data_IF_846862200223
#
_entry.id   IF_846862200223
#
_cell.length_a   1.000
_cell.length_b   1.000
_cell.length_c   1.000
_cell.angle_alpha   90.00
_cell.angle_beta   90.00
_cell.angle_gamma   90.00
#
_symmetry.space_group_name_H-M   'P 1'
#
loop_
_entity.id
_entity.type
_entity.pdbx_description
1 polymer ?
#
# COMPACT_ATOMS: atom_id res chain seq x y z
N UNK A 1 -4.64 -14.44 -29.50
CA UNK A 1 -4.90 -13.83 -28.05
C UNK A 1 -3.43 -13.19 -28.01
N UNK A 2 -3.67 -11.93 -27.08
CA UNK A 2 -2.39 -11.90 -26.61
C UNK A 2 -1.91 -12.21 -25.09
N UNK A 3 -0.63 -12.02 -25.62
CA UNK A 3 -0.11 -12.43 -24.29
C UNK A 3 1.46 -11.88 -24.25
N UNK A 4 1.57 -11.43 -22.58
CA UNK A 4 2.69 -10.73 -21.94
C UNK A 4 3.24 -11.80 -21.72
N UNK A 5 4.79 -11.68 -21.90
CA UNK A 5 5.59 -12.39 -21.26
C UNK A 5 6.81 -11.63 -21.25
N UNK A 6 7.43 -12.32 -19.95
CA UNK A 6 9.02 -11.97 -19.31
C UNK A 6 9.79 -12.49 -19.97
N UNK A 7 10.81 -12.52 -20.31
CA UNK A 7 12.03 -13.09 -21.39
C UNK A 7 13.17 -12.39 -20.41
N UNK A 8 14.28 -13.70 -20.63
CA UNK A 8 15.73 -13.68 -20.21
C UNK A 8 16.04 -13.26 -21.93
N UNK A 9 16.65 -12.17 -21.99
CA UNK A 9 17.64 -11.57 -23.31
C UNK A 9 18.99 -11.78 -23.04
N UNK A 10 20.00 -11.28 -23.65
CA UNK A 10 21.94 -11.47 -23.67
C UNK A 10 21.64 -9.51 -22.55
N UNK A 11 20.98 -9.11 -22.50
CA UNK A 11 20.85 -7.90 -21.59
C UNK A 11 20.60 -7.42 -20.57
N UNK A 12 19.63 -8.84 -19.95
CA UNK A 12 18.21 -8.72 -18.98
C UNK A 12 17.20 -9.21 -18.88
N UNK A 13 16.68 -8.52 -18.20
CA UNK A 13 14.75 -9.41 -18.75
C UNK A 13 14.20 -8.31 -19.31
N UNK A 14 13.29 -8.56 -20.46
CA UNK A 14 13.11 -7.71 -21.44
C UNK A 14 11.21 -8.23 -20.92
N UNK A 15 10.47 -7.87 -21.48
CA UNK A 15 8.94 -7.79 -20.90
C UNK A 15 8.73 -7.27 -22.72
N UNK A 16 7.21 -8.47 -22.84
CA UNK A 16 6.74 -8.07 -24.09
C UNK A 16 5.93 -8.62 -24.61
N UNK A 17 4.91 -8.36 -25.44
CA UNK A 17 3.54 -8.32 -25.61
C UNK A 17 3.32 -8.94 -26.72
N UNK A 18 3.25 -10.06 -27.10
CA UNK A 18 2.98 -11.26 -28.64
C UNK A 18 1.40 -11.57 -28.87
N UNK A 19 1.32 -11.12 -30.18
CA UNK A 19 -0.16 -12.10 -30.40
C UNK A 19 -0.01 -13.59 -31.34
N UNK A 20 -0.57 -14.15 -30.35
CA UNK A 20 -0.32 -15.91 -30.55
C UNK A 20 -2.00 -16.53 -30.41
N UNK A 21 -1.90 -17.38 -30.90
CA UNK A 21 -3.31 -18.00 -30.77
C UNK A 21 -3.26 -18.75 -29.35
N UNK A 22 -2.36 -19.63 -29.33
CA UNK A 22 -2.14 -20.39 -27.69
C UNK A 22 -0.38 -19.96 -27.06
N UNK A 23 -0.26 -20.35 -25.71
CA UNK A 23 0.89 -20.24 -24.84
C UNK A 23 1.47 -20.61 -25.34
N UNK A 24 1.87 -21.89 -26.70
CA UNK A 24 2.94 -22.54 -27.24
C UNK A 24 3.85 -21.98 -28.25
N UNK A 25 2.92 -21.37 -29.06
CA UNK A 25 3.26 -20.31 -30.05
C UNK A 25 3.98 -19.23 -29.61
N UNK A 26 3.18 -18.36 -28.49
CA UNK A 26 3.77 -17.20 -27.81
C UNK A 26 5.32 -17.43 -27.35
N UNK A 27 5.55 -18.72 -26.56
CA UNK A 27 6.56 -19.21 -26.62
C UNK A 27 7.31 -19.20 -27.19
N UNK A 28 7.98 -20.19 -28.47
CA UNK A 28 8.10 -20.23 -29.79
C UNK A 28 8.67 -19.21 -30.26
N UNK A 29 7.45 -18.12 -30.38
CA UNK A 29 7.93 -16.37 -30.93
C UNK A 29 9.22 -15.89 -29.99
N UNK A 30 8.69 -16.31 -29.27
CA UNK A 30 10.43 -15.37 -28.11
C UNK A 30 11.38 -16.24 -28.04
N UNK A 31 11.38 -17.41 -27.74
CA UNK A 31 12.84 -18.34 -28.30
C UNK A 31 13.26 -17.90 -29.69
N UNK A 32 12.45 -17.62 -30.67
CA UNK A 32 12.79 -17.62 -32.00
C UNK A 32 13.81 -16.08 -32.23
N UNK A 33 13.62 -15.36 -31.51
CA UNK A 33 14.36 -13.93 -31.31
C UNK A 33 15.16 -13.80 -30.06
N UNK A 34 15.51 -15.18 -29.37
CA UNK A 34 16.71 -15.50 -28.74
C UNK A 34 16.35 -14.98 -27.75
N UNK A 35 15.57 -14.98 -27.15
CA UNK A 35 14.47 -14.50 -25.71
C UNK A 35 14.17 -15.93 -24.91
N UNK A 36 14.69 -16.14 -23.50
CA UNK A 36 14.15 -17.29 -22.82
C UNK A 36 13.02 -16.78 -22.01
N UNK A 37 11.80 -17.25 -22.37
CA UNK A 37 10.71 -16.65 -21.54
C UNK A 37 10.88 -17.19 -20.16
N UNK A 38 10.83 -16.59 -19.07
CA UNK A 38 10.86 -16.71 -17.61
C UNK A 38 9.36 -16.87 -17.46
N UNK A 39 8.32 -16.12 -17.55
CA UNK A 39 6.91 -16.75 -17.36
C UNK A 39 5.93 -16.12 -19.16
N UNK A 40 5.12 -16.85 -18.60
CA UNK A 40 3.92 -16.50 -19.92
C UNK A 40 2.64 -16.31 -19.22
N UNK A 41 1.96 -15.19 -19.26
CA UNK A 41 0.48 -15.16 -18.97
C UNK A 41 -0.50 -15.09 -20.22
N UNK A 42 -1.28 -15.45 -20.10
CA UNK A 42 -2.65 -15.02 -20.63
C UNK A 42 -3.14 -13.72 -20.70
N UNK A 43 -2.78 -12.76 -21.39
CA UNK A 43 -3.53 -11.31 -21.25
C UNK A 43 -4.98 -11.18 -20.66
N UNK A 44 -5.58 -12.51 -20.88
CA UNK A 44 -7.29 -12.36 -20.68
C UNK A 44 -7.39 -12.40 -19.15
N UNK A 45 -6.61 -12.85 -17.98
CA UNK A 45 -6.76 -12.33 -16.61
C UNK A 45 -6.57 -11.16 -16.00
N UNK A 46 -5.91 -10.09 -16.38
CA UNK A 46 -5.78 -8.83 -16.32
C UNK A 46 -6.79 -8.17 -16.24
N UNK A 47 -8.37 -8.38 -15.67
CA UNK A 47 -9.29 -7.93 -16.25
C UNK A 47 -9.39 -6.08 -15.99
N UNK A 48 -9.37 -5.06 -17.12
CA UNK A 48 -10.18 -4.13 -17.47
C UNK A 48 -9.57 -3.05 -16.39
N UNK A 49 -8.43 -2.89 -16.17
CA UNK A 49 -7.58 -1.71 -15.74
C UNK A 49 -6.50 -1.23 -17.13
N UNK A 50 -6.97 -1.22 -18.38
CA UNK A 50 -6.35 -0.35 -19.21
C UNK A 50 -7.76 0.59 -19.08
N UNK A 51 -7.48 1.78 -19.39
CA UNK A 51 -8.52 2.68 -19.17
C UNK A 51 -8.36 2.66 -21.10
N UNK A 52 -9.68 2.00 -21.46
CA UNK A 52 -10.06 2.74 -22.53
C UNK A 52 -10.39 3.94 -22.61
N UNK A 53 -9.44 4.87 -22.69
CA UNK A 53 -9.93 6.32 -23.16
C UNK A 53 -10.97 6.50 -23.74
N UNK A 54 -12.03 6.51 -23.96
CA UNK A 54 -12.84 6.90 -25.17
C UNK A 54 -12.52 7.87 -25.57
N UNK A 55 -11.97 8.32 -26.73
CA UNK A 55 -11.58 9.29 -27.43
C UNK A 55 -12.86 10.76 -26.84
N UNK A 56 -12.47 10.81 -26.01
CA UNK A 56 -13.86 12.42 -25.97
C UNK A 56 -13.58 13.47 -26.55
N UNK A 57 -15.07 14.11 -26.74
CA UNK A 57 -14.68 14.94 -27.92
C UNK A 57 -14.20 15.68 -27.49
N UNK A 58 -13.36 16.78 -28.28
CA UNK A 58 -12.27 17.87 -27.77
C UNK A 58 -12.99 18.93 -27.82
N UNK A 59 -13.56 19.07 -26.87
CA UNK A 59 -14.81 20.84 -27.05
C UNK A 59 -13.60 21.63 -27.17
N UNK A 60 -12.26 21.87 -26.41
CA UNK A 60 -11.45 22.62 -26.89
C UNK A 60 -11.02 23.49 -27.92
N UNK A 61 -10.30 21.64 -28.93
CA UNK A 61 -10.14 21.97 -30.21
C UNK A 61 -11.61 22.22 -30.88
N UNK A 62 -12.79 21.71 -31.00
CA UNK A 62 -14.00 22.06 -31.41
C UNK A 62 -14.54 23.67 -31.40
N UNK A 63 -14.08 24.20 -30.11
CA UNK A 63 -14.43 25.68 -29.73
C UNK A 63 -13.63 26.28 -30.75
N UNK A 64 -12.10 26.38 -30.37
CA UNK A 64 -11.02 26.81 -31.77
C UNK A 64 -11.56 26.76 -32.89
N UNK A 65 -11.72 25.99 -33.24
CA UNK A 65 -12.22 25.73 -35.08
C UNK A 65 -13.52 26.84 -34.99
N UNK A 66 -14.42 25.92 -34.54
CA UNK A 66 -15.47 27.10 -34.58
C UNK A 66 -15.69 28.73 -34.51
N UNK A 67 -14.48 29.06 -33.37
CA UNK A 67 -14.31 30.62 -33.25
C UNK A 67 -13.62 30.73 -34.76
N UNK A 68 -12.60 30.29 -35.18
CA UNK A 68 -11.93 30.77 -36.47
C UNK A 68 -13.37 30.88 -37.14
N UNK A 69 -14.00 29.19 -37.61
CA UNK A 69 -14.71 29.75 -38.84
C UNK A 69 -16.08 30.57 -38.96
N UNK A 70 -16.30 31.52 -37.51
CA UNK A 70 -17.20 32.31 -37.23
C UNK A 70 -16.24 33.23 -37.54
N UNK A 71 -15.41 33.87 -37.04
CA UNK A 71 -14.86 35.20 -37.29
C UNK A 71 -14.28 35.22 -38.47
N UNK A 72 -14.21 34.31 -39.94
CA UNK A 72 -14.10 34.54 -41.04
C UNK A 72 -15.50 34.53 -41.96
N UNK A 73 -16.62 34.85 -41.15
CA UNK A 73 -17.64 35.46 -41.32
C UNK A 73 -18.35 33.95 -41.54
N UNK A 74 -18.57 32.74 -41.53
CA UNK A 74 -19.13 31.87 -42.10
C UNK A 74 -20.32 31.75 -41.38
N UNK A 75 -21.46 31.65 -41.13
CA UNK A 75 -22.92 31.20 -40.71
C UNK A 75 -22.47 30.16 -39.59
N UNK A 76 -23.01 30.13 -38.64
CA UNK A 76 -22.97 29.11 -37.85
C UNK A 76 -23.19 27.05 -37.95
N UNK A 77 -24.21 26.95 -39.15
CA UNK A 77 -24.55 26.14 -39.72
C UNK A 77 -23.70 25.17 -40.52
N UNK A 78 -23.14 26.40 -41.43
CA UNK A 78 -22.11 25.51 -42.62
C UNK A 78 -21.02 25.36 -42.09
N UNK A 79 -20.56 26.66 -40.89
CA UNK A 79 -19.34 26.63 -39.80
C UNK A 79 -19.26 24.76 -39.48
N UNK A 80 -20.66 24.44 -38.54
CA UNK A 80 -20.56 23.24 -37.82
C UNK A 80 -20.37 21.84 -38.91
N UNK A 81 -21.39 21.54 -40.39
CA UNK A 81 -21.46 20.81 -41.36
C UNK A 81 -19.61 20.81 -41.71
N UNK A 82 -18.90 22.11 -41.93
CA UNK A 82 -17.54 22.39 -42.56
C UNK A 82 -16.86 21.39 -41.43
N UNK A 83 -16.56 21.53 -39.96
CA UNK A 83 -16.06 20.66 -38.95
C UNK A 83 -16.53 19.28 -38.81
N UNK A 84 -17.83 18.62 -39.08
CA UNK A 84 -18.42 17.47 -39.47
C UNK A 84 -18.19 16.67 -40.67
N UNK A 85 -17.33 17.50 -42.04
CA UNK A 85 -17.23 16.90 -42.56
C UNK A 85 -15.62 16.23 -42.99
N UNK A 86 -14.77 17.69 -41.88
CA UNK A 86 -13.28 17.29 -41.65
C UNK A 86 -13.06 16.38 -40.55
N UNK A 87 -13.91 15.76 -39.73
CA UNK A 87 -13.96 15.10 -38.87
C UNK A 87 -13.53 13.36 -39.05
N UNK A 88 -12.63 13.05 -38.10
CA UNK A 88 -12.42 11.88 -38.57
C UNK A 88 -12.83 10.54 -37.34
N UNK A 89 -13.15 11.31 -36.26
CA UNK A 89 -13.41 10.56 -34.99
C UNK A 89 -15.01 10.47 -35.46
N UNK A 90 -15.42 8.80 -35.15
CA UNK A 90 -16.93 8.51 -35.52
C UNK A 90 -17.21 9.46 -34.34
N UNK A 91 -17.26 9.24 -33.30
CA UNK A 91 -18.38 9.96 -31.83
C UNK A 91 -18.67 10.96 -32.20
N UNK A 92 -17.33 11.78 -32.40
CA UNK A 92 -16.98 13.55 -32.39
C UNK A 92 -18.02 13.83 -33.70
N UNK A 93 -17.79 13.01 -34.93
CA UNK A 93 -18.78 13.31 -36.57
C UNK A 93 -20.34 13.14 -35.96
N UNK A 94 -20.74 11.87 -35.32
CA UNK A 94 -22.12 11.95 -34.60
C UNK A 94 -22.39 13.11 -33.78
N UNK A 95 -21.59 13.75 -32.94
CA UNK A 95 -21.94 14.60 -32.09
C UNK A 95 -22.36 15.65 -32.52
N UNK A 96 -21.65 16.51 -33.76
CA UNK A 96 -21.70 17.13 -34.95
C UNK A 96 -22.47 17.02 -35.50
N UNK A 97 -22.85 16.04 -36.34
CA UNK A 97 -23.95 15.52 -37.39
C UNK A 97 -25.79 15.77 -35.94
N UNK A 98 -25.44 15.70 -34.98
CA UNK A 98 -26.73 15.68 -34.23
C UNK A 98 -27.17 17.31 -33.65
N UNK A 99 -26.26 17.93 -33.69
CA UNK A 99 -26.07 19.49 -33.58
C UNK A 99 -26.54 19.87 -34.81
N UNK A 100 -26.02 19.99 -36.00
CA UNK A 100 -26.24 20.31 -37.58
C UNK A 100 -27.78 20.15 -37.28
N UNK A 101 -28.50 19.01 -37.29
CA UNK A 101 -29.87 17.95 -37.40
C UNK A 101 -30.78 19.07 -36.32
N UNK A 102 -30.21 19.50 -35.10
CA UNK A 102 -31.30 20.02 -34.38
C UNK A 102 -31.18 21.50 -34.70
N UNK A 103 -30.34 22.49 -34.90
CA UNK A 103 -30.29 23.68 -35.74
C UNK A 103 -31.61 23.43 -36.91
N UNK A 104 -31.30 22.86 -37.37
CA UNK A 104 -32.27 22.94 -38.92
C UNK A 104 -33.61 21.99 -38.78
N UNK A 105 -33.67 21.90 -37.19
CA UNK A 105 -34.98 21.63 -36.81
C UNK A 105 -35.81 23.14 -36.06
N UNK A 106 -34.79 23.48 -36.30
CA UNK A 106 -35.29 25.33 -35.40
C UNK A 106 -34.55 25.36 -34.10
N UNK A 107 -34.14 24.62 -33.05
CA UNK A 107 -33.80 24.92 -32.26
C UNK A 107 -32.22 25.90 -31.92
N UNK A 108 -32.03 26.49 -30.97
CA UNK A 108 -31.06 27.53 -31.10
C UNK A 108 -29.91 26.60 -30.36
N UNK A 109 -28.65 26.87 -30.93
CA UNK A 109 -27.47 26.27 -30.54
C UNK A 109 -27.13 25.85 -29.12
N UNK A 110 -27.72 26.67 -28.34
CA UNK A 110 -27.93 26.61 -26.22
C UNK A 110 -28.56 25.54 -26.48
N UNK A 111 -29.90 25.14 -27.00
CA UNK A 111 -30.75 24.54 -26.62
C UNK A 111 -30.05 23.08 -27.26
N UNK A 112 -29.08 22.89 -28.31
CA UNK A 112 -28.73 21.99 -28.76
C UNK A 112 -27.83 20.62 -27.84
N UNK A 113 -26.88 22.13 -27.74
CA UNK A 113 -25.77 21.94 -26.88
C UNK A 113 -26.77 21.33 -25.55
N UNK A 114 -27.29 21.27 -24.96
CA UNK A 114 -28.24 21.25 -23.68
C UNK A 114 -28.57 19.71 -23.86
N UNK A 115 -29.07 19.44 -24.98
CA UNK A 115 -29.33 18.09 -25.34
C UNK A 115 -27.90 17.19 -25.15
N UNK A 116 -26.74 17.31 -25.12
CA UNK A 116 -25.39 16.58 -24.81
C UNK A 116 -24.50 16.69 -23.89
N UNK A 117 -25.34 16.54 -22.67
CA UNK A 117 -24.14 17.10 -21.44
C UNK A 117 -22.97 16.15 -21.04
N UNK A 118 -23.31 15.26 -21.85
CA UNK A 118 -22.11 14.09 -21.58
C UNK A 118 -20.47 14.68 -22.59
N UNK A 119 -21.11 16.08 -23.23
CA UNK A 119 -20.08 16.12 -23.89
C UNK A 119 -19.87 18.11 -23.44
N UNK A 120 -21.02 18.77 -23.48
CA UNK A 120 -20.98 19.91 -23.32
C UNK A 120 -21.37 20.17 -21.90
N UNK A 121 -20.49 20.50 -20.96
CA UNK A 121 -20.72 21.32 -20.00
C UNK A 121 -21.52 21.91 -19.42
N UNK A 122 -22.66 22.73 -18.32
CA UNK A 122 -23.82 23.31 -18.12
C UNK A 122 -22.89 25.20 -18.74
N UNK A 123 -21.90 24.83 -17.98
CA UNK A 123 -21.21 26.15 -18.31
C UNK A 123 -20.64 26.59 -19.65
N UNK A 124 -20.34 25.74 -20.80
CA UNK A 124 -20.36 26.12 -21.75
C UNK A 124 -21.35 26.42 -22.74
N UNK A 125 -22.82 25.82 -22.33
CA UNK A 125 -24.04 26.25 -22.69
C UNK A 125 -24.43 27.39 -21.85
N UNK A 126 -24.49 27.35 -20.84
CA UNK A 126 -24.64 28.95 -20.09
C UNK A 126 -24.09 30.14 -21.24
N UNK A 127 -22.78 30.34 -21.40
CA UNK A 127 -21.78 30.96 -22.05
C UNK A 127 -21.88 31.42 -23.33
N UNK A 128 -22.72 29.69 -24.39
CA UNK A 128 -23.34 29.91 -25.37
C UNK A 128 -24.84 30.80 -25.47
N UNK A 129 -25.53 30.54 -24.55
CA UNK A 129 -27.21 31.10 -24.49
C UNK A 129 -26.99 32.66 -24.20
N UNK A 130 -26.03 33.19 -23.56
CA UNK A 130 -25.78 34.53 -23.09
C UNK A 130 -25.29 35.69 -24.25
N UNK A 131 -24.75 34.48 -25.12
CA UNK A 131 -23.70 35.59 -26.48
C UNK A 131 -24.73 34.82 -27.51
N UNK A 132 -25.50 33.81 -27.61
CA UNK A 132 -26.47 33.82 -29.03
C UNK A 132 -27.20 34.80 -29.05
N UNK A 133 -27.95 35.58 -28.07
CA UNK A 133 -28.62 36.67 -28.66
C UNK A 133 -28.08 38.02 -29.49
N UNK A 134 -26.82 37.81 -28.71
CA UNK A 134 -25.66 39.43 -29.13
C UNK A 134 -25.18 38.90 -30.05
N UNK A 135 -25.24 37.92 -31.36
CA UNK A 135 -23.96 37.55 -32.16
C UNK A 135 -22.85 37.25 -31.73
N UNK A 136 -22.38 37.17 -30.32
CA UNK A 136 -20.84 36.98 -30.08
C UNK A 136 -20.98 35.62 -29.70
N UNK A 137 -21.26 34.83 -30.02
CA UNK A 137 -20.65 33.78 -30.26
C UNK A 137 -19.54 32.88 -30.05
N UNK A 138 -18.71 33.94 -31.28
CA UNK A 138 -17.15 33.94 -31.26
C UNK A 138 -15.90 34.20 -30.14
N UNK A 139 -16.53 35.27 -29.33
CA UNK A 139 -15.89 35.51 -28.17
C UNK A 139 -16.34 34.56 -26.94
N UNK A 140 -17.57 34.06 -26.71
CA UNK A 140 -18.30 33.16 -25.69
C UNK A 140 -17.05 32.16 -25.62
N UNK A 141 -16.89 31.36 -27.02
CA UNK A 141 -16.32 30.02 -27.53
C UNK A 141 -14.91 30.44 -26.80
N UNK A 142 -14.48 31.53 -27.39
CA UNK A 142 -12.53 31.93 -26.98
C UNK A 142 -12.63 32.08 -25.17
N UNK A 143 -13.62 32.73 -25.02
CA UNK A 143 -13.78 33.05 -23.21
C UNK A 143 -13.57 31.76 -22.83
N UNK A 144 -14.44 30.91 -22.96
CA UNK A 144 -14.53 29.42 -22.72
C UNK A 144 -13.13 28.11 -22.99
N UNK A 145 -12.44 28.65 -23.55
CA UNK A 145 -10.95 28.16 -24.29
C UNK A 145 -10.29 28.54 -23.11
N UNK A 146 -9.96 30.28 -23.26
CA UNK A 146 -8.98 30.65 -22.04
C UNK A 146 -8.75 30.26 -20.97
N UNK A 147 -10.25 30.24 -20.36
CA UNK A 147 -10.81 29.23 -19.03
C UNK A 147 -9.98 27.52 -18.82
N UNK A 148 -10.91 27.11 -19.71
CA UNK A 148 -9.80 25.67 -19.72
C UNK A 148 -8.55 25.41 -19.62
N UNK A 149 -7.99 26.59 -20.40
CA UNK A 149 -6.59 26.26 -20.78
C UNK A 149 -5.81 26.63 -18.95
N UNK A 150 -6.61 27.83 -18.76
CA UNK A 150 -5.88 28.43 -17.34
C UNK A 150 -5.94 27.29 -15.86
N UNK A 151 -7.33 26.35 -15.64
CA UNK A 151 -7.50 25.45 -15.71
C UNK A 151 -6.30 24.02 -15.59
N UNK A 152 -6.50 23.57 -16.81
CA UNK A 152 -5.55 22.74 -17.29
C UNK A 152 -3.85 23.36 -16.73
N UNK A 153 -3.28 24.53 -16.51
CA UNK A 153 -2.03 24.81 -16.02
C UNK A 153 -2.49 24.34 -14.59
N UNK A 154 -3.29 24.99 -13.84
CA UNK A 154 -3.51 24.91 -12.44
C UNK A 154 -3.36 23.41 -11.52
N UNK A 155 -4.28 22.29 -12.55
CA UNK A 155 -4.00 20.78 -12.01
C UNK A 155 -2.72 20.60 -12.83
N UNK A 156 -2.29 21.16 -13.76
CA UNK A 156 -0.69 20.45 -14.00
C UNK A 156 0.18 20.60 -12.54
N UNK A 157 0.13 22.03 -12.34
CA UNK A 157 0.72 22.55 -11.17
C UNK A 157 0.52 21.60 -10.00
N UNK A 158 -0.85 21.22 -9.59
CA UNK A 158 -1.24 20.45 -8.88
C UNK A 158 -0.39 18.99 -8.33
N UNK A 159 -0.75 18.56 -9.67
CA UNK A 159 0.06 17.18 -9.87
C UNK A 159 1.19 16.72 -9.99
N UNK A 160 1.64 17.50 -11.00
CA UNK A 160 3.20 18.09 -10.33
C UNK A 160 3.94 18.28 -8.36
N UNK A 161 3.68 19.19 -8.04
CA UNK A 161 3.58 19.64 -7.02
C UNK A 161 3.50 18.24 -5.94
N UNK A 162 2.55 17.46 -6.56
CA UNK A 162 1.99 16.04 -5.82
C UNK A 162 3.14 15.29 -6.09
N UNK A 163 3.68 14.56 -7.05
CA UNK A 163 4.30 13.73 -7.22
C UNK A 163 5.78 13.28 -5.95
N UNK A 164 6.10 14.49 -5.66
CA UNK A 164 7.41 14.34 -4.43
C UNK A 164 6.98 13.90 -3.45
N UNK A 165 5.47 13.98 -2.55
CA UNK A 165 5.07 13.58 -1.57
C UNK A 165 4.50 12.31 -1.31
N UNK A 166 3.86 12.02 -3.05
CA UNK A 166 3.75 10.55 -3.12
C UNK A 166 4.55 9.68 -3.38
N UNK A 167 5.80 9.42 -3.77
CA UNK A 167 7.26 8.92 -3.89
C UNK A 167 7.66 9.02 -2.30
N UNK A 168 7.68 9.74 -1.68
CA UNK A 168 8.15 9.39 -0.53
C UNK A 168 7.08 8.42 0.50
N UNK A 169 5.98 8.55 0.38
CA UNK A 169 4.83 7.79 0.93
C UNK A 169 5.06 6.31 0.40
N UNK A 170 5.40 6.01 -0.69
CA UNK A 170 5.52 4.73 -1.40
C UNK A 170 6.49 4.32 -1.20
N UNK A 171 7.59 5.24 -0.99
CA UNK A 171 9.50 4.53 -0.55
C UNK A 171 9.01 3.87 0.93
N UNK A 172 8.70 4.90 1.89
CA UNK A 172 7.90 4.90 3.52
C UNK A 172 7.46 3.87 3.63
N UNK A 173 5.68 3.05 2.28
CA UNK A 173 5.44 2.23 2.58
C UNK A 173 6.29 0.77 2.50
N UNK A 174 7.11 0.90 1.26
CA UNK A 174 7.94 -0.14 0.56
C UNK A 174 8.71 -0.71 1.92
N UNK A 175 9.30 0.00 2.34
CA UNK A 175 10.55 -0.08 3.72
C UNK A 175 9.89 -0.14 5.13
N UNK A 176 8.18 0.04 5.38
CA UNK A 176 7.78 -0.20 6.88
C UNK A 176 6.91 -1.25 6.89
N UNK A 177 6.92 -2.03 4.96
CA UNK A 177 6.35 -3.29 5.58
C UNK A 177 7.01 -4.22 5.46
N UNK A 178 8.25 -4.24 5.18
CA UNK A 178 9.01 -5.94 5.30
C UNK A 178 10.29 -5.32 6.13
N UNK A 179 10.59 -5.02 6.86
CA UNK A 179 11.89 -5.18 7.81
C UNK A 179 11.38 -6.34 8.02
N UNK A 180 11.71 -7.68 8.26
CA UNK A 180 11.99 -9.03 9.18
C UNK A 180 12.30 -8.54 10.42
N UNK A 181 11.43 -8.73 11.40
CA UNK A 181 11.80 -8.47 12.76
C UNK A 181 12.76 -8.33 13.34
N UNK A 182 13.75 -7.82 13.28
CA UNK A 182 15.61 -7.96 13.54
C UNK A 182 15.66 -9.66 14.69
N UNK A 183 14.82 -9.96 15.19
CA UNK A 183 14.52 -10.96 16.43
C UNK A 183 14.53 -12.28 15.05
N UNK A 184 13.77 -12.37 14.39
CA UNK A 184 13.44 -13.38 13.45
C UNK A 184 15.41 -13.70 12.56
N UNK A 185 15.81 -12.90 12.28
CA UNK A 185 17.60 -13.08 11.96
C UNK A 185 17.72 -13.96 12.67
N UNK A 186 17.33 -13.80 14.22
CA UNK A 186 18.23 -14.90 15.25
C UNK A 186 17.27 -15.97 14.89
N UNK A 187 15.99 -16.10 15.04
CA UNK A 187 15.08 -17.92 15.27
C UNK A 187 14.91 -17.91 13.49
N UNK A 188 15.39 -17.74 12.48
CA UNK A 188 15.19 -18.36 11.27
C UNK A 188 14.17 -19.37 11.28
N UNK A 189 12.71 -19.33 10.58
CA UNK A 189 12.01 -20.20 10.66
C UNK A 189 10.87 -20.31 11.43
N UNK A 190 11.37 -18.99 12.48
CA UNK A 190 10.45 -18.79 13.90
C UNK A 190 8.28 -19.28 13.04
N UNK A 191 8.12 -20.14 13.70
CA UNK A 191 6.44 -20.07 13.82
C UNK A 191 6.00 -20.08 15.27
N UNK A 192 4.61 -19.10 15.32
CA UNK A 192 4.06 -19.20 16.31
C UNK A 192 3.21 -20.11 16.83
N UNK A 193 3.89 -20.70 18.13
CA UNK A 193 3.19 -21.90 19.05
C UNK A 193 2.39 -21.54 19.68
N UNK A 194 1.86 -20.70 20.32
CA UNK A 194 1.16 -19.93 20.92
C UNK A 194 0.45 -18.30 21.53
N UNK A 195 -0.67 -17.93 21.88
CA UNK A 195 -0.65 -16.91 22.09
C UNK A 195 -1.45 -16.93 23.18
N UNK A 196 -1.43 -15.48 24.39
CA UNK A 196 -2.52 -15.47 25.56
C UNK A 196 -2.29 -14.56 25.81
N UNK A 197 -3.20 -13.96 26.97
CA UNK A 197 -2.97 -12.59 27.67
C UNK A 197 -3.01 -12.45 29.25
N UNK A 198 -2.42 -12.05 29.48
CA UNK A 198 -2.32 -11.80 31.10
C UNK A 198 -3.13 -10.58 31.73
N UNK A 199 -4.62 -11.00 32.68
CA UNK A 199 -5.57 -10.73 32.84
C UNK A 199 -5.77 -10.66 34.28
N UNK A 200 -6.00 -8.88 34.73
CA UNK A 200 -6.36 -8.97 36.51
C UNK A 200 -7.13 -8.12 36.37
N UNK A 201 -8.38 -8.63 37.40
CA UNK A 201 -9.81 -7.93 37.09
C UNK A 201 -10.34 -7.95 35.75
N UNK A 202 -10.13 -8.84 35.13
CA UNK A 202 -10.84 -8.93 33.64
C UNK A 202 -9.80 -7.18 32.67
N UNK A 203 -8.91 -6.88 33.40
CA UNK A 203 -8.48 -5.80 32.04
C UNK A 203 -6.96 -6.35 31.95
N UNK A 204 -6.81 -6.54 30.79
CA UNK A 204 -5.64 -6.96 29.76
C UNK A 204 -4.82 -6.00 30.51
N UNK A 205 -3.20 -6.85 30.84
CA UNK A 205 -1.88 -6.16 31.48
C UNK A 205 -0.94 -6.35 30.41
N UNK A 206 -0.64 -7.16 29.99
CA UNK A 206 -0.04 -7.61 28.64
C UNK A 206 -0.57 -8.51 28.08
N UNK A 207 -0.35 -8.51 26.36
CA UNK A 207 0.06 -9.84 25.58
C UNK A 207 1.03 -10.41 25.44
N UNK A 208 1.07 -12.29 25.54
CA UNK A 208 2.09 -13.04 25.31
C UNK A 208 2.14 -13.58 24.00
N UNK A 209 2.81 -13.14 23.10
CA UNK A 209 3.12 -14.33 22.05
C UNK A 209 4.89 -15.64 22.11
N UNK A 210 4.80 -16.49 22.11
CA UNK A 210 5.81 -17.53 22.03
C UNK A 210 5.92 -18.06 20.52
N UNK A 211 7.09 -17.89 19.74
CA UNK A 211 7.79 -18.54 18.86
C UNK A 211 8.97 -19.26 18.80
N UNK A 212 8.38 -19.94 18.33
CA UNK A 212 9.71 -21.44 18.07
C UNK A 212 9.78 -21.95 16.60
N UNK A 213 11.01 -22.51 15.99
CA UNK A 213 11.51 -23.39 14.80
C UNK A 213 10.34 -24.42 14.57
N UNK A 214 10.67 -24.82 15.92
CA UNK A 214 9.82 -26.41 16.09
C UNK A 214 8.15 -26.13 16.22
N UNK A 215 7.80 -27.45 15.58
CA UNK A 215 6.15 -27.21 15.47
C UNK A 215 5.52 -27.72 16.88
N UNK A 216 6.14 -28.39 17.85
CA UNK A 216 6.14 -28.44 19.23
C UNK A 216 7.52 -27.77 20.31
N UNK A 217 6.63 -26.68 21.19
CA UNK A 217 7.34 -26.32 22.00
C UNK A 217 8.16 -27.37 22.51
N UNK A 218 9.84 -26.74 22.58
CA UNK A 218 10.88 -27.27 23.45
C UNK A 218 11.65 -26.63 23.95
N UNK A 219 12.17 -26.69 25.23
CA UNK A 219 12.74 -25.46 26.18
C UNK A 219 14.41 -25.61 25.79
N UNK A 220 14.63 -26.61 25.47
CA UNK A 220 16.21 -27.16 25.18
C UNK A 220 16.41 -26.23 23.70
N UNK A 221 15.33 -25.74 22.80
CA UNK A 221 15.70 -25.10 21.26
C UNK A 221 15.75 -24.05 21.17
N UNK A 222 16.23 -23.05 20.17
CA UNK A 222 15.85 -21.63 20.19
C UNK A 222 14.23 -21.35 20.05
N UNK A 223 13.99 -20.49 20.88
CA UNK A 223 12.42 -19.64 21.09
C UNK A 223 12.85 -18.25 21.13
N UNK A 224 11.48 -17.17 20.85
CA UNK A 224 11.13 -16.03 21.12
C UNK A 224 10.01 -15.87 21.62
N UNK A 225 9.94 -14.92 23.00
CA UNK A 225 9.07 -14.81 23.55
C UNK A 225 8.83 -13.07 23.47
N UNK A 226 7.62 -12.81 22.75
CA UNK A 226 7.25 -11.19 22.92
C UNK A 226 6.48 -10.81 23.84
N UNK A 227 6.49 -9.95 24.21
CA UNK A 227 5.35 -9.27 25.34
C UNK A 227 5.00 -7.69 24.58
N UNK A 228 3.63 -7.86 24.62
CA UNK A 228 3.08 -6.59 24.06
C UNK A 228 2.12 -5.71 25.39
N UNK A 229 2.69 -4.59 25.29
CA UNK A 229 2.27 -4.18 26.94
C UNK A 229 0.87 -3.00 26.51
N UNK A 230 0.05 -3.33 27.31
CA UNK A 230 -1.18 -2.35 26.98
C UNK A 230 -1.19 -1.03 27.44
N UNK A 231 0.24 -0.63 28.74
CA UNK A 231 0.11 0.21 29.28
C UNK A 231 1.63 0.79 29.53
N UNK A 232 1.59 1.72 29.81
CA UNK A 232 2.84 2.11 30.33
C UNK A 232 3.64 1.64 31.26
N UNK A 233 4.82 1.40 31.65
CA UNK A 233 5.79 0.80 32.86
C UNK A 233 6.92 1.15 32.69
N UNK A 234 7.46 1.80 33.56
CA UNK A 234 9.01 2.47 33.84
C UNK A 234 9.64 1.02 33.82
N UNK A 235 10.84 1.09 33.31
CA UNK A 235 12.50 0.04 33.39
C UNK A 235 12.50 0.06 34.59
N UNK A 236 12.68 0.51 35.52
CA UNK A 236 12.66 0.08 36.97
C UNK A 236 12.03 -1.11 37.56
N UNK A 237 10.58 -0.97 37.16
CA UNK A 237 9.73 -1.50 37.36
C UNK A 237 9.29 -2.79 36.89
N UNK A 238 9.66 -2.74 35.72
CA UNK A 238 10.02 -4.08 34.92
C UNK A 238 11.16 -4.87 35.24
N UNK A 239 12.51 -4.49 35.35
CA UNK A 239 13.63 -5.14 36.76
C UNK A 239 13.04 -5.58 37.55
N UNK A 240 12.93 -4.66 38.41
CA UNK A 240 12.06 -4.96 39.71
C UNK A 240 11.08 -6.39 39.87
N UNK A 241 10.07 -6.61 39.44
CA UNK A 241 9.37 -7.22 39.18
C UNK A 241 9.71 -8.65 38.45
N UNK A 242 10.41 -8.71 37.51
CA UNK A 242 11.48 -9.56 36.89
C UNK A 242 12.44 -10.60 37.79
N UNK A 243 12.71 -9.67 38.72
CA UNK A 243 13.79 -9.98 39.85
C UNK A 243 13.23 -11.03 40.86
N UNK A 244 12.13 -10.32 41.37
CA UNK A 244 11.58 -10.72 42.20
C UNK A 244 10.92 -12.13 41.81
N UNK A 245 10.15 -12.54 40.70
CA UNK A 245 9.83 -13.73 40.21
C UNK A 245 10.81 -14.24 39.47
N UNK A 246 12.07 -13.91 39.92
CA UNK A 246 12.82 -15.22 39.37
C UNK A 246 13.22 -15.68 40.51
N UNK A 247 13.49 -15.01 41.72
CA UNK A 247 13.93 -15.33 42.46
C UNK A 247 12.92 -16.16 43.60
N UNK A 248 11.87 -15.92 43.18
CA UNK A 248 10.72 -16.84 44.00
C UNK A 248 11.04 -18.26 43.20
N UNK A 249 11.05 -18.18 41.79
CA UNK A 249 11.13 -19.43 40.97
C UNK A 249 12.84 -19.92 41.29
N UNK A 250 13.41 -19.61 41.92
CA UNK A 250 15.41 -19.87 42.03
C UNK A 250 14.96 -21.06 43.43
N UNK A 251 13.85 -20.50 44.09
CA UNK A 251 13.83 -20.57 45.71
C UNK A 251 15.31 -21.01 46.11
N UNK A 252 16.17 -19.76 46.08
CA UNK A 252 17.54 -19.73 46.93
C UNK A 252 18.84 -19.93 45.76
N UNK A 253 18.21 -20.59 45.05
CA UNK A 253 19.83 -21.22 44.15
C UNK A 253 20.13 -20.01 43.23
N UNK A 254 20.04 -18.75 43.55
CA UNK A 254 20.83 -17.71 43.11
C UNK A 254 21.47 -16.61 43.61
N UNK A 255 22.67 -16.59 44.02
CA UNK A 255 23.30 -15.82 45.04
C UNK A 255 22.57 -14.38 45.18
N UNK A 256 22.84 -13.45 45.66
CA UNK A 256 22.80 -12.30 46.24
C UNK A 256 24.15 -11.21 44.64
N UNK A 257 24.80 -11.76 44.70
CA UNK A 257 25.90 -11.24 43.65
C UNK A 257 25.48 -11.70 42.07
N UNK A 258 24.78 -12.36 41.35
CA UNK A 258 24.35 -13.20 40.59
C UNK A 258 22.55 -12.06 40.20
N UNK A 259 22.10 -12.16 41.47
CA UNK A 259 21.03 -10.88 41.33
C UNK A 259 20.82 -9.63 40.98
N UNK A 260 22.49 -9.09 41.63
CA UNK A 260 22.83 -8.07 41.25
C UNK A 260 23.67 -7.83 39.73
N UNK A 261 23.99 -8.43 39.16
CA UNK A 261 24.48 -8.96 37.99
C UNK A 261 23.51 -8.78 36.87
N UNK A 262 22.45 -9.75 37.20
CA UNK A 262 21.32 -9.59 36.72
C UNK A 262 20.37 -8.36 36.50
N UNK A 263 20.07 -7.87 37.74
CA UNK A 263 19.58 -6.28 37.61
C UNK A 263 20.21 -5.36 36.69
N UNK A 264 21.71 -5.29 36.70
CA UNK A 264 22.54 -4.54 35.42
C UNK A 264 22.31 -5.34 34.47
N UNK A 265 22.19 -6.08 33.77
CA UNK A 265 22.22 -6.47 32.83
C UNK A 265 20.34 -6.29 31.85
N UNK A 266 19.74 -6.46 33.03
CA UNK A 266 18.35 -5.76 33.09
C UNK A 266 18.00 -4.57 32.78
N UNK A 267 18.41 -4.00 33.69
CA UNK A 267 18.81 -2.31 33.66
C UNK A 267 19.31 -1.60 31.85
N UNK A 268 20.47 -2.36 31.17
CA UNK A 268 20.77 -2.00 29.97
C UNK A 268 19.71 -3.17 28.52
N UNK A 269 19.29 -4.17 29.24
CA UNK A 269 18.03 -4.75 27.93
C UNK A 269 17.28 -4.04 27.91
N UNK A 270 16.07 -3.27 29.29
CA UNK A 270 14.98 -3.05 29.17
C UNK A 270 14.97 -1.46 29.03
N UNK A 271 13.88 -0.74 28.49
CA UNK A 271 13.65 0.79 28.33
C UNK A 271 12.22 1.12 29.21
N UNK A 272 11.76 2.26 29.29
CA UNK A 272 10.65 2.51 29.57
C UNK A 272 9.62 2.19 28.50
N UNK A 273 8.43 1.55 29.02
CA UNK A 273 7.56 1.20 27.56
C UNK A 273 6.05 2.24 28.02
N UNK A 274 5.69 2.42 26.86
CA UNK A 274 4.48 2.92 26.34
C UNK A 274 3.26 1.96 26.16
N UNK A 275 2.20 2.41 26.27
CA UNK A 275 0.83 1.56 25.88
C UNK A 275 0.78 0.57 24.15
N UNK A 276 1.27 -0.08 23.72
CA UNK A 276 1.43 -0.43 22.23
C UNK A 276 3.06 -0.90 22.54
N UNK A 277 3.75 -0.92 23.03
CA UNK A 277 5.27 -0.94 22.77
C UNK A 277 5.50 -2.86 23.09
N UNK A 278 6.49 -3.83 22.41
CA UNK A 278 6.75 -4.97 21.82
C UNK A 278 8.15 -5.12 22.72
N UNK A 279 8.21 -5.93 23.40
CA UNK A 279 9.37 -6.24 24.29
C UNK A 279 9.39 -7.72 23.47
N UNK A 280 10.93 -8.16 22.57
CA UNK A 280 10.83 -9.55 22.36
C UNK A 280 12.21 -10.05 22.98
N UNK A 281 11.83 -11.03 23.76
CA UNK A 281 13.35 -11.55 24.03
C UNK A 281 13.70 -13.05 23.49
N UNK A 282 14.59 -13.30 22.45
CA UNK A 282 14.96 -14.94 21.97
C UNK A 282 16.53 -15.10 22.56
N UNK A 283 15.82 -16.66 23.36
CA UNK A 283 16.05 -17.69 23.59
C UNK A 283 17.23 -18.41 22.90
N UNK A 284 18.94 -18.26 23.06
CA UNK A 284 19.66 -18.91 22.31
C UNK A 284 20.49 -20.07 23.23
N UNK A 285 20.02 -21.32 23.17
CA UNK A 285 20.87 -22.50 23.91
C UNK A 285 22.11 -22.53 23.92
N UNK A 286 23.07 -22.17 24.92
CA UNK A 286 24.69 -22.47 24.98
C UNK A 286 24.84 -21.05 25.26
N UNK A 287 24.15 -19.90 24.40
CA UNK A 287 24.60 -18.84 24.16
C UNK A 287 23.87 -17.25 25.72
N UNK A 288 22.13 -17.79 26.14
CA UNK A 288 22.00 -16.81 26.58
C UNK A 288 20.70 -16.75 26.01
N UNK A 289 20.66 -15.30 25.66
CA UNK A 289 19.51 -14.42 25.03
C UNK A 289 19.91 -12.98 24.68
N UNK A 290 19.15 -12.66 23.59
CA UNK A 290 18.67 -11.23 22.66
C UNK A 290 17.71 -10.77 23.22
N UNK A 291 17.40 -9.34 23.45
CA UNK A 291 16.13 -8.38 23.81
C UNK A 291 16.17 -7.33 22.65
N UNK A 292 14.83 -7.42 22.03
CA UNK A 292 14.67 -6.64 21.21
C UNK A 292 13.44 -5.58 21.86
N UNK A 293 13.58 -4.13 21.33
CA UNK A 293 12.20 -3.36 21.44
C UNK A 293 11.64 -2.96 19.95
N UNK A 294 10.44 -3.02 20.01
CA UNK A 294 10.07 -3.55 18.46
C UNK A 294 11.13 -4.13 17.33
N UNK A 295 11.84 -4.02 16.55
CA UNK A 295 13.05 -3.93 15.50
C UNK A 295 14.43 -3.98 16.06
N UNK A 296 14.58 -3.06 17.23
CA UNK A 296 16.11 -3.08 17.52
C UNK A 296 15.90 -3.86 18.31
N UNK A 297 17.75 -4.46 18.18
CA UNK A 297 18.62 -4.92 19.61
C UNK A 297 18.91 -4.05 20.53
N UNK A 298 17.87 -4.45 21.44
CA UNK A 298 18.40 -3.47 22.77
C UNK A 298 19.98 -3.78 23.35
N UNK A 299 19.88 -5.10 23.77
CA UNK A 299 21.25 -5.53 24.48
C UNK A 299 21.12 -7.82 24.24
N UNK A 300 22.70 -7.84 24.29
CA UNK A 300 22.51 -9.60 24.22
C UNK A 300 22.96 -9.81 25.67
N UNK A 301 22.52 -10.68 26.39
CA UNK A 301 22.95 -10.97 27.47
C UNK A 301 23.58 -12.40 27.65
N UNK A 302 24.82 -12.57 27.60
CA UNK A 302 25.89 -13.67 27.52
C UNK A 302 25.91 -14.78 28.48
N UNK A 303 24.76 -15.21 29.35
CA UNK A 303 24.45 -15.84 30.27
C UNK A 303 23.34 -17.00 30.15
N UNK A 304 23.40 -18.08 30.23
CA UNK A 304 22.22 -19.39 30.36
C UNK A 304 21.35 -19.14 31.20
N UNK A 305 22.37 -18.77 32.60
CA UNK A 305 21.21 -19.11 33.73
C UNK A 305 20.51 -18.18 33.93
N UNK A 306 20.94 -16.61 33.42
CA UNK A 306 20.27 -15.48 33.22
C UNK A 306 18.86 -16.05 31.98
N UNK A 307 19.14 -16.40 31.49
CA UNK A 307 18.34 -16.74 30.20
C UNK A 307 17.29 -17.43 30.72
N UNK A 308 17.39 -19.16 31.37
CA UNK A 308 16.83 -20.16 31.53
C UNK A 308 15.30 -19.44 32.74
N UNK A 309 16.38 -18.73 33.73
CA UNK A 309 15.39 -18.12 35.02
C UNK A 309 14.75 -17.01 34.58
N UNK A 310 14.92 -15.72 33.13
CA UNK A 310 13.63 -15.58 33.05
C UNK A 310 12.90 -15.64 32.29
N UNK A 311 12.99 -16.23 30.77
CA UNK A 311 11.66 -17.14 30.38
C UNK A 311 11.25 -18.24 31.43
N UNK A 312 11.77 -18.31 32.47
CA UNK A 312 10.90 -19.56 33.46
C UNK A 312 9.55 -18.88 34.12
N UNK A 313 9.97 -17.07 34.09
CA UNK A 313 9.10 -16.29 34.21
C UNK A 313 7.69 -16.77 33.89
N UNK A 314 7.85 -17.16 32.65
CA UNK A 314 6.10 -17.28 32.04
C UNK A 314 6.14 -19.11 31.36
N UNK A 315 7.13 -19.68 31.23
CA UNK A 315 7.36 -21.35 31.11
C UNK A 315 7.63 -22.08 32.09
N UNK A 316 7.82 -22.01 33.59
CA UNK A 316 8.00 -22.70 34.31
C UNK A 316 6.76 -23.15 34.61
N UNK A 317 6.44 -24.52 35.09
CA UNK A 317 4.97 -25.07 35.73
C UNK A 317 4.91 -24.39 36.62
N UNK A 318 5.44 -23.59 37.36
CA UNK A 318 5.25 -23.08 39.04
C UNK A 318 5.10 -21.43 38.34
N UNK A 319 4.58 -20.66 37.38
CA UNK A 319 4.46 -19.40 36.98
C UNK A 319 3.31 -18.96 37.52
N UNK A 320 3.30 -17.59 37.98
CA UNK A 320 1.90 -17.55 38.53
C UNK A 320 0.74 -17.56 37.68
N UNK A 321 1.09 -17.23 36.52
CA UNK A 321 -0.05 -17.46 35.30
C UNK A 321 -0.44 -18.33 34.85
N UNK A 322 -0.94 -19.83 35.49
CA UNK A 322 -0.79 -21.14 34.66
C UNK A 322 -1.56 -20.88 33.34
N UNK A 323 -2.51 -20.04 33.38
CA UNK A 323 -3.58 -19.85 32.08
C UNK A 323 -2.76 -19.25 30.83
N UNK A 324 -2.19 -18.03 31.00
CA UNK A 324 -1.22 -17.89 29.97
C UNK A 324 -0.20 -18.75 29.72
N UNK A 325 0.37 -19.40 30.44
CA UNK A 325 1.76 -20.47 30.37
C UNK A 325 1.03 -21.83 28.97
N UNK A 326 -0.53 -22.11 29.90
CA UNK A 326 -0.89 -23.08 29.06
C UNK A 326 -0.85 -22.63 27.40
N UNK A 327 -1.61 -21.55 27.60
CA UNK A 327 -2.01 -20.75 26.07
C UNK A 327 -1.01 -20.49 25.03
N UNK A 328 0.81 -20.11 26.16
CA UNK A 328 1.62 -19.68 25.16
C UNK A 328 2.09 -21.33 24.81
N UNK A 329 1.86 -22.94 26.00
CA UNK A 329 2.18 -23.65 24.84
C UNK A 329 1.97 -24.47 23.86
N UNK A 330 0.46 -23.75 23.85
CA UNK A 330 -0.34 -24.35 22.64
C UNK A 330 -1.35 -25.18 23.17
N UNK A 331 -1.52 -25.12 24.37
CA UNK A 331 -2.77 -25.80 25.07
C UNK A 331 -4.30 -24.87 25.07
N UNK A 332 -5.20 -26.28 23.95
CA UNK A 332 -6.85 -25.70 24.36
C UNK A 332 -6.84 -24.76 25.10
N UNK A 333 -7.78 -23.89 25.03
CA UNK A 333 -8.80 -23.23 26.04
C UNK A 333 -9.70 -23.77 26.21
#
# INVERSE_FOLDING_TARGET
>A
MRFALKALGKAGVVALELDAQDPAQARQMAEQQGLRVVSLRSAERFGRLRWRRREAFNLVLFSQELTTLLNAGLPLIDALQSLAEKETAPQARKTLDELVRLLYEGKSLSQALGQLPAVFPALYVALVQSSEKTGALAEALGRYVAYRQRMDEVRQKIVSASIYPLLLLLVGALTCGQAVAAWQEALPGARLVGSGELKVWGLSIYGARLWSAAARFDDQQPFALEITYHRAVSRDRLVSISLDEIQRLSAGSVTAAQLSQWQAQMQRAFVDVQAGARITGVYLPGQGCRFYVGERLQHAVRDEAFARAFFAIWLDPRSRNPELRQQLLGGAS
#
